data_IF_245018427371
#
_entry.id   IF_245018427371
#
_cell.length_a   1.000
_cell.length_b   1.000
_cell.length_c   1.000
_cell.angle_alpha   90.00
_cell.angle_beta   90.00
_cell.angle_gamma   90.00
#
_symmetry.space_group_name_H-M   'P 1'
#
loop_
_entity.id
_entity.type
_entity.pdbx_description
1 polymer ?
#
# COMPACT_ATOMS: atom_id res chain seq x y z
N UNK A 1 -10.62 -18.59 19.38
CA UNK A 1 -10.49 -16.91 18.79
C UNK A 1 -10.84 -16.46 17.40
N UNK A 2 -12.09 -16.34 17.23
CA UNK A 2 -12.49 -15.72 15.48
C UNK A 2 -11.66 -15.45 14.49
N UNK A 3 -11.14 -15.70 13.55
CA UNK A 3 -10.61 -15.01 12.59
C UNK A 3 -11.77 -14.61 11.73
N UNK A 4 -11.68 -13.58 11.23
CA UNK A 4 -11.92 -12.71 10.42
C UNK A 4 -11.09 -12.21 9.15
N UNK A 5 -12.11 -11.85 7.76
CA UNK A 5 -11.60 -11.38 6.93
C UNK A 5 -11.06 -9.65 6.88
N UNK A 6 -10.04 -9.03 6.93
CA UNK A 6 -9.94 -7.91 6.71
C UNK A 6 -9.13 -7.24 4.99
N UNK A 7 -9.99 -6.16 5.11
CA UNK A 7 -9.31 -5.53 3.82
C UNK A 7 -8.07 -4.25 4.32
N UNK A 8 -7.03 -4.73 3.66
CA UNK A 8 -5.72 -3.81 4.55
C UNK A 8 -5.28 -2.78 3.21
N UNK A 9 -5.18 -1.72 2.90
CA UNK A 9 -4.56 -0.61 2.36
C UNK A 9 -3.13 -0.65 2.57
N UNK A 10 -2.17 -1.05 1.10
CA UNK A 10 -0.52 -0.84 1.23
C UNK A 10 -0.65 0.78 -0.07
N UNK A 11 0.18 0.95 0.85
CA UNK A 11 0.60 2.28 -0.30
C UNK A 11 2.20 1.98 -0.87
N UNK A 12 2.44 2.01 -1.70
CA UNK A 12 3.45 1.84 -1.91
C UNK A 12 4.50 3.31 -2.99
N UNK A 13 5.98 3.14 -2.89
CA UNK A 13 6.93 4.50 -3.74
C UNK A 13 7.20 3.56 -4.60
N UNK A 14 7.18 3.68 -5.64
CA UNK A 14 7.55 3.74 -7.09
C UNK A 14 8.94 4.83 -7.37
N UNK A 15 9.98 4.26 -7.44
CA UNK A 15 11.03 4.95 -7.71
C UNK A 15 11.39 4.58 -9.40
N UNK A 16 11.76 5.52 -10.54
CA UNK A 16 12.05 5.33 -11.63
C UNK A 16 13.66 5.99 -11.75
N UNK A 17 14.63 5.35 -11.80
CA UNK A 17 16.33 5.76 -11.71
C UNK A 17 16.47 5.22 -12.85
N UNK A 18 16.64 6.57 -13.93
CA UNK A 18 17.57 6.43 -15.46
C UNK A 18 19.08 6.95 -15.81
N UNK A 19 19.69 5.93 -16.04
CA UNK A 19 21.06 6.16 -15.87
C UNK A 19 22.21 7.42 -16.32
N UNK A 20 20.94 7.91 -17.02
CA UNK A 20 21.59 9.46 -17.64
C UNK A 20 20.50 10.31 -17.20
N UNK A 21 21.41 10.85 -15.86
CA UNK A 21 20.37 12.19 -15.34
C UNK A 21 19.73 13.00 -15.35
N UNK A 22 18.21 12.61 -15.98
CA UNK A 22 16.95 12.90 -16.24
C UNK A 22 16.16 12.51 -15.18
N UNK A 23 15.50 13.67 -14.59
CA UNK A 23 15.11 13.72 -12.63
C UNK A 23 14.58 12.47 -12.42
N UNK A 24 14.78 11.60 -11.31
CA UNK A 24 13.93 10.84 -10.28
C UNK A 24 12.60 10.94 -10.55
N UNK A 25 12.15 10.25 -11.32
CA UNK A 25 10.93 10.03 -10.99
C UNK A 25 9.97 9.04 -10.36
N UNK A 26 9.11 10.31 -8.85
CA UNK A 26 8.11 9.24 -8.41
C UNK A 26 7.01 8.73 -8.77
N UNK A 27 6.60 7.73 -8.47
CA UNK A 27 4.90 7.27 -8.18
C UNK A 27 4.54 7.15 -7.74
N UNK A 28 3.61 6.47 -7.14
CA UNK A 28 2.81 5.86 -6.10
C UNK A 28 1.79 4.81 -6.32
N UNK A 29 1.32 3.91 -5.70
CA UNK A 29 0.48 2.68 -5.70
C UNK A 29 -0.54 2.53 -4.53
N UNK A 30 -1.80 2.80 -4.94
CA UNK A 30 -2.62 2.19 -3.65
C UNK A 30 -3.19 0.57 -3.90
N UNK A 31 -2.75 -0.46 -2.87
CA UNK A 31 -2.73 -1.66 -3.05
C UNK A 31 -3.68 -2.33 -2.15
N UNK A 32 -5.18 -3.15 -2.17
CA UNK A 32 -5.80 -3.37 -1.01
C UNK A 32 -5.83 -4.63 -1.25
N UNK A 33 -5.24 -5.43 0.01
CA UNK A 33 -4.99 -6.92 0.11
C UNK A 33 -6.34 -7.58 0.89
N UNK A 34 -6.82 -8.35 1.01
CA UNK A 34 -7.56 -9.26 2.19
C UNK A 34 -6.93 -10.29 2.84
N UNK A 35 -6.30 -10.32 4.42
CA UNK A 35 -6.02 -11.28 5.41
C UNK A 35 -7.27 -11.44 5.73
N UNK A 36 -6.92 -12.92 6.44
CA UNK A 36 -7.50 -13.97 7.48
C UNK A 36 -6.57 -13.27 8.53
N UNK A 37 -6.93 -13.00 9.65
CA UNK A 37 -6.32 -12.28 11.16
C UNK A 37 -7.55 -12.22 12.25
N UNK A 38 -7.26 -12.57 13.26
CA UNK A 38 -8.20 -12.20 14.72
C UNK A 38 -8.01 -11.37 15.36
N UNK A 39 -7.33 -10.04 14.83
CA UNK A 39 -7.82 -8.64 15.11
C UNK A 39 -7.17 -7.35 14.18
N UNK A 40 -7.63 -6.38 14.06
CA UNK A 40 -6.76 -4.99 13.50
C UNK A 40 -5.65 -5.23 13.39
N UNK A 41 -4.73 -4.92 14.61
CA UNK A 41 -3.50 -5.34 14.28
C UNK A 41 -2.70 -6.36 14.13
N UNK A 42 -3.40 -7.64 14.19
CA UNK A 42 -2.87 -9.07 13.25
C UNK A 42 -2.88 -9.06 11.82
N UNK A 43 -3.48 -8.22 11.19
CA UNK A 43 -4.01 -8.15 10.22
C UNK A 43 -3.58 -6.82 9.50
N UNK A 44 -2.67 -5.56 10.26
CA UNK A 44 -2.10 -4.79 9.64
C UNK A 44 -0.46 -5.70 9.65
N UNK A 45 -0.46 -5.82 10.53
CA UNK A 45 1.01 -7.19 10.63
C UNK A 45 1.41 -8.36 10.00
N UNK A 46 0.02 -8.63 9.33
CA UNK A 46 0.21 -9.86 7.84
C UNK A 46 0.19 -9.25 6.57
N UNK A 47 -0.08 -8.31 7.17
CA UNK A 47 -0.75 -7.36 5.35
C UNK A 47 0.81 -6.67 4.97
N UNK A 48 1.65 -6.09 6.37
CA UNK A 48 2.93 -5.64 5.90
C UNK A 48 3.95 -6.62 5.92
N UNK A 49 3.83 -7.59 6.06
CA UNK A 49 4.52 -9.53 5.80
C UNK A 49 4.51 -9.49 4.48
N UNK A 50 3.07 -9.27 3.81
CA UNK A 50 2.70 -9.43 2.17
C UNK A 50 3.50 -8.74 1.39
N UNK A 51 3.39 -7.26 2.16
CA UNK A 51 3.89 -5.87 1.39
C UNK A 51 5.02 -5.97 1.04
N UNK A 52 6.04 -6.12 1.97
CA UNK A 52 7.27 -6.56 2.29
C UNK A 52 8.08 -7.47 1.02
N UNK A 53 6.90 -8.30 1.53
CA UNK A 53 7.63 -9.70 -0.17
C UNK A 53 7.29 -9.58 -1.49
N UNK A 54 6.67 -8.19 -1.35
CA UNK A 54 6.35 -8.06 -2.61
C UNK A 54 7.10 -6.51 -3.14
N UNK A 55 8.03 -6.10 -2.50
CA UNK A 55 9.06 -5.04 -2.72
C UNK A 55 9.90 -5.66 -3.76
N UNK A 56 10.50 -5.28 -4.52
CA UNK A 56 11.26 -5.32 -5.79
C UNK A 56 11.67 -4.30 -6.74
N UNK A 57 12.67 -4.81 -7.17
CA UNK A 57 13.69 -4.23 -8.33
C UNK A 57 13.94 -4.85 -9.63
N UNK A 58 13.58 -3.88 -11.07
CA UNK A 58 13.85 -4.67 -11.82
C UNK A 58 14.20 -3.16 -13.03
N UNK A 59 14.47 -3.85 -14.00
CA UNK A 59 14.81 -2.96 -15.34
C UNK A 59 13.69 -2.87 -15.98
N UNK A 60 12.91 -1.98 -16.09
CA UNK A 60 12.20 -1.93 -17.63
C UNK A 60 12.87 -1.84 -18.85
N UNK A 61 11.73 -1.89 -19.57
CA UNK A 61 11.69 -1.71 -21.14
C UNK A 61 11.91 -0.83 -21.88
N UNK A 62 12.48 0.22 -21.15
CA UNK A 62 12.96 1.43 -21.51
C UNK A 62 14.60 1.65 -20.79
N UNK A 63 14.66 0.65 -20.07
CA UNK A 63 16.47 0.68 -19.35
C UNK A 63 16.22 1.54 -17.95
N UNK A 64 14.91 1.80 -17.67
CA UNK A 64 15.14 2.27 -15.91
C UNK A 64 15.16 1.61 -15.09
N UNK A 65 15.78 1.77 -13.88
CA UNK A 65 15.62 0.70 -12.79
C UNK A 65 14.77 1.49 -12.28
N UNK A 66 13.67 0.39 -11.67
CA UNK A 66 12.41 0.24 -10.96
C UNK A 66 12.00 -0.29 -10.28
N UNK A 67 12.05 0.51 -8.41
CA UNK A 67 12.62 -0.09 -7.08
C UNK A 67 10.93 0.43 -6.81
N UNK A 68 10.51 -0.70 -6.52
CA UNK A 68 9.07 -0.62 -5.53
C UNK A 68 9.49 -1.07 -4.38
N UNK A 69 8.96 0.09 -3.01
CA UNK A 69 9.08 -0.29 -1.98
C UNK A 69 7.66 -0.17 -1.06
N UNK A 70 7.16 -0.50 0.00
CA UNK A 70 6.49 -0.42 1.07
C UNK A 70 6.62 0.80 1.58
N UNK A 71 5.65 1.60 1.59
CA UNK A 71 5.83 2.66 2.27
C UNK A 71 4.97 2.87 3.37
N UNK A 72 3.84 2.52 3.09
CA UNK A 72 2.73 2.92 4.71
C UNK A 72 1.51 1.46 4.41
N UNK A 73 1.03 1.67 5.18
CA UNK A 73 -0.09 0.87 5.59
C UNK A 73 -1.13 1.49 6.29
N UNK A 74 -2.01 2.94 5.94
CA UNK A 74 -2.74 3.54 6.80
C UNK A 74 -4.24 3.12 6.88
N UNK A 75 -4.47 2.19 6.35
CA UNK A 75 -6.12 1.50 6.24
C UNK A 75 -6.15 0.22 6.65
N UNK A 76 -7.29 -0.56 7.61
CA UNK A 76 -7.64 -1.43 7.57
C UNK A 76 -9.36 -1.77 7.82
N UNK A 77 -10.24 -2.39 7.24
CA UNK A 77 -12.03 -2.71 7.18
C UNK A 77 -11.54 -3.86 7.59
N UNK A 78 -12.37 -4.04 8.21
CA UNK A 78 -13.38 -5.56 8.59
C UNK A 78 -13.92 -5.59 7.31
N UNK A 79 -13.77 -7.01 6.59
CA UNK A 79 -14.48 -7.11 5.29
C UNK A 79 -15.61 -8.23 5.24
N UNK A 80 -16.26 -8.00 5.04
CA UNK A 80 -18.12 -8.94 4.87
C UNK A 80 -17.56 -10.24 3.41
N UNK A 81 -16.29 -9.85 2.80
CA UNK A 81 -16.29 -11.07 1.78
C UNK A 81 -15.63 -12.51 2.34
N UNK A 82 -16.25 -13.36 1.89
CA UNK A 82 -16.44 -14.80 2.10
C UNK A 82 -15.61 -15.23 1.40
N UNK A 83 -14.51 -16.47 1.87
CA UNK A 83 -13.56 -17.11 0.93
C UNK A 83 -12.75 -16.52 0.20
N UNK A 84 -12.55 -15.85 0.54
CA UNK A 84 -10.76 -15.50 -0.07
C UNK A 84 -9.72 -15.38 0.34
N UNK A 85 -8.81 -15.80 -0.44
CA UNK A 85 -7.44 -16.76 0.02
C UNK A 85 -6.78 -15.34 0.60
N UNK A 86 -6.10 -15.79 1.66
CA UNK A 86 -5.23 -14.41 2.28
C UNK A 86 -4.01 -13.94 0.95
N UNK A 87 -3.90 -12.34 1.45
CA UNK A 87 -2.73 -11.80 0.10
C UNK A 87 -3.73 -11.73 -1.24
N UNK A 88 -5.11 -11.82 -1.24
CA UNK A 88 -5.47 -11.95 -2.57
C UNK A 88 -5.78 -10.15 -2.66
N UNK A 89 -5.54 -9.51 -3.90
CA UNK A 89 -5.67 -8.68 -4.30
C UNK A 89 -7.25 -7.99 -4.55
N UNK A 90 -7.86 -7.17 -4.28
CA UNK A 90 -9.27 -6.93 -4.55
C UNK A 90 -9.47 -5.18 -5.27
N UNK A 91 -7.86 -4.66 -5.03
CA UNK A 91 -7.54 -3.43 -5.64
C UNK A 91 -6.61 -2.78 -5.84
N UNK A 92 -5.96 -2.37 -7.35
CA UNK A 92 -5.10 -1.41 -7.03
C UNK A 92 -5.30 0.00 -7.83
N UNK A 93 -4.58 0.92 -7.45
CA UNK A 93 -4.40 2.03 -8.17
C UNK A 93 -3.55 2.94 -7.78
N UNK A 94 -2.42 3.23 -9.28
CA UNK A 94 -1.45 4.04 -9.33
C UNK A 94 -1.91 5.70 -9.53
N UNK A 95 -0.76 6.42 -9.45
CA UNK A 95 -0.79 7.94 -9.03
C UNK A 95 0.45 8.81 -9.58
N UNK A 96 0.89 8.93 -10.60
CA UNK A 96 1.69 9.50 -11.29
C UNK A 96 1.33 11.18 -10.73
N UNK A 97 2.92 11.81 -10.48
CA UNK A 97 3.35 13.03 -10.08
C UNK A 97 2.89 13.60 -8.80
N UNK A 98 2.28 12.90 -7.75
CA UNK A 98 2.45 13.27 -6.91
C UNK A 98 3.98 13.76 -5.60
N UNK A 99 3.77 14.61 -5.48
CA UNK A 99 4.88 15.02 -4.42
C UNK A 99 4.57 14.13 -3.28
N UNK A 100 5.80 14.26 -2.68
CA UNK A 100 6.31 13.70 -1.49
C UNK A 100 5.59 14.64 -0.48
N UNK A 101 5.36 15.70 -0.31
CA UNK A 101 4.63 16.30 -0.05
C UNK A 101 3.08 16.24 0.58
N UNK A 102 2.82 15.89 -0.87
CA UNK A 102 1.39 15.65 -0.82
C UNK A 102 0.77 14.41 -0.72
N UNK A 103 1.76 13.47 -0.95
CA UNK A 103 1.46 12.01 -0.20
C UNK A 103 1.73 12.42 1.19
N UNK A 104 2.63 12.74 1.98
CA UNK A 104 2.34 13.14 3.46
C UNK A 104 1.16 13.41 4.20
N UNK A 105 0.54 14.82 3.17
CA UNK A 105 -1.10 15.37 3.46
C UNK A 105 -2.27 14.48 3.42
N UNK A 106 -1.68 13.31 2.09
CA UNK A 106 -3.27 12.30 2.08
C UNK A 106 -3.04 11.10 3.34
N UNK A 107 -1.76 10.96 3.46
CA UNK A 107 -1.58 10.03 4.25
C UNK A 107 -2.27 10.73 5.77
N UNK A 108 -1.88 12.02 6.10
CA UNK A 108 -2.23 12.38 7.60
C UNK A 108 -4.07 12.58 6.94
N UNK A 109 -4.43 12.54 6.30
CA UNK A 109 -5.64 12.25 6.22
C UNK A 109 -6.57 11.43 6.85
N UNK A 110 -5.66 10.68 5.65
CA UNK A 110 -6.06 9.08 5.75
C UNK A 110 -6.01 7.90 7.37
N UNK A 111 -5.42 8.55 8.23
CA UNK A 111 -4.37 8.58 9.48
C UNK A 111 -5.33 9.42 10.45
N UNK A 112 -5.58 10.46 10.27
CA UNK A 112 -5.99 11.44 11.42
C UNK A 112 -7.57 11.15 11.14
N UNK A 113 -8.29 10.78 10.17
CA UNK A 113 -9.78 10.48 10.29
C UNK A 113 -10.30 10.28 11.39
N UNK A 114 -9.64 9.04 12.20
CA UNK A 114 -10.19 8.79 13.23
C UNK A 114 -9.97 9.88 14.45
N UNK A 115 -10.09 10.88 14.44
CA UNK A 115 -10.31 11.90 15.37
C UNK A 115 -11.61 12.93 15.04
N UNK A 116 -12.37 12.71 13.87
CA UNK A 116 -13.26 13.72 13.87
C UNK A 116 -14.88 13.18 13.45
N UNK A 117 -14.93 11.42 14.00
CA UNK A 117 -16.53 10.97 13.40
C UNK A 117 -17.21 10.74 14.84
N UNK A 118 -16.74 11.57 15.82
CA UNK A 118 -17.73 12.03 17.32
C UNK A 118 -17.79 13.16 17.66
N UNK A 119 -18.35 14.08 17.29
CA UNK A 119 -19.09 15.30 17.40
C UNK A 119 -20.02 15.31 17.23
#
# INVERSE_FOLDING_TARGET
MRINNYAVKLIYRINYQKCDKLSDLISWEERVICVNASSFDDAFRKAEKFGIKYETEYENTLGETVKVRLAYTPNCYLSNLVDIEPGTEVYSSGFFDATEDEMNRLLDIMCNKKSNINA
#
